data_IF_601210201436
#
_entry.id   IF_601210201436
#
_cell.length_a   1.000
_cell.length_b   1.000
_cell.length_c   1.000
_cell.angle_alpha   90.00
_cell.angle_beta   90.00
_cell.angle_gamma   90.00
#
_symmetry.space_group_name_H-M   'P 1'
#
loop_
_entity.id
_entity.type
_entity.pdbx_description
1 polymer ?
#
# COMPACT_ATOMS: atom_id res chain seq x y z
N UNK A 1 -10.10 39.92 -41.63
CA UNK A 1 -10.87 38.00 -41.86
C UNK A 1 -10.94 37.82 -40.31
N UNK A 2 -12.17 38.35 -40.32
CA UNK A 2 -12.74 38.08 -38.43
C UNK A 2 -13.48 36.76 -38.04
N UNK A 3 -12.81 35.65 -37.46
CA UNK A 3 -13.53 34.20 -36.99
C UNK A 3 -14.52 34.53 -35.51
N UNK A 4 -15.65 34.62 -36.37
CA UNK A 4 -17.10 34.37 -34.97
C UNK A 4 -16.52 32.98 -34.30
N UNK A 5 -16.45 33.42 -33.30
CA UNK A 5 -16.70 32.29 -32.56
C UNK A 5 -18.25 32.64 -32.08
N UNK A 6 -19.51 31.63 -32.53
CA UNK A 6 -20.42 30.85 -31.80
C UNK A 6 -20.24 30.41 -30.67
N UNK A 7 -20.68 31.37 -29.76
CA UNK A 7 -20.96 30.37 -28.03
C UNK A 7 -22.11 29.68 -28.33
N UNK A 8 -22.21 28.21 -28.42
CA UNK A 8 -23.36 27.43 -28.58
C UNK A 8 -24.35 28.19 -27.17
N UNK A 9 -25.24 28.52 -26.86
CA UNK A 9 -26.54 28.17 -25.90
C UNK A 9 -26.42 26.92 -25.24
N UNK A 10 -26.25 27.09 -23.76
CA UNK A 10 -26.51 25.89 -22.80
C UNK A 10 -27.54 25.06 -22.93
N UNK A 11 -27.45 23.77 -23.00
CA UNK A 11 -28.91 22.84 -23.36
C UNK A 11 -29.76 22.62 -22.07
N UNK A 12 -30.90 23.00 -22.10
CA UNK A 12 -32.30 22.73 -21.09
C UNK A 12 -31.77 22.17 -20.08
N UNK A 13 -31.57 23.09 -18.73
CA UNK A 13 -31.75 22.10 -17.58
C UNK A 13 -32.84 21.52 -17.29
N UNK A 14 -33.30 20.17 -17.36
CA UNK A 14 -34.35 19.68 -16.93
C UNK A 14 -34.34 20.09 -15.19
N UNK A 15 -35.45 20.58 -14.75
CA UNK A 15 -35.60 21.32 -13.49
C UNK A 15 -36.22 19.70 -12.99
N UNK A 16 -35.52 18.90 -11.95
CA UNK A 16 -35.80 18.13 -11.29
C UNK A 16 -36.62 18.73 -9.82
N UNK A 17 -37.64 18.24 -9.88
CA UNK A 17 -38.21 18.72 -8.38
C UNK A 17 -38.26 18.52 -6.93
N UNK A 18 -37.89 19.91 -6.80
CA UNK A 18 -36.68 19.97 -5.44
C UNK A 18 -37.74 19.14 -4.48
N UNK A 19 -38.06 18.20 -4.16
CA UNK A 19 -38.52 17.45 -2.93
C UNK A 19 -37.88 18.91 -1.77
N UNK A 20 -39.04 19.20 -0.56
CA UNK A 20 -38.56 20.35 0.22
C UNK A 20 -37.73 19.44 1.54
N UNK A 21 -35.85 19.46 0.90
CA UNK A 21 -35.31 19.06 2.26
C UNK A 21 -35.49 19.95 3.27
N UNK A 22 -36.03 20.28 4.00
CA UNK A 22 -35.75 20.77 5.82
C UNK A 22 -34.12 21.08 5.59
N UNK A 23 -33.43 21.96 4.86
CA UNK A 23 -32.54 22.29 5.10
C UNK A 23 -31.19 21.84 6.64
N UNK A 24 -30.93 20.98 6.96
CA UNK A 24 -30.52 20.62 8.13
C UNK A 24 -29.34 21.66 8.60
N UNK A 25 -29.65 21.70 9.72
CA UNK A 25 -28.28 22.72 10.25
C UNK A 25 -27.31 21.99 10.30
N UNK A 26 -26.44 22.24 9.31
CA UNK A 26 -24.95 22.20 9.27
C UNK A 26 -23.90 22.24 10.23
N UNK A 27 -24.66 23.13 11.08
CA UNK A 27 -23.19 22.88 12.45
C UNK A 27 -24.00 21.68 13.18
N UNK A 28 -24.63 21.17 13.26
CA UNK A 28 -25.38 20.06 14.21
C UNK A 28 -24.17 18.88 14.28
N UNK A 29 -24.02 18.30 14.86
CA UNK A 29 -23.14 16.83 14.73
C UNK A 29 -24.01 15.95 14.55
N UNK A 30 -23.36 14.82 13.37
CA UNK A 30 -24.22 14.01 13.12
C UNK A 30 -25.18 13.23 13.90
N UNK A 31 -26.31 12.81 13.52
CA UNK A 31 -26.89 11.92 14.79
C UNK A 31 -26.37 10.71 15.34
N UNK A 32 -26.52 10.06 16.22
CA UNK A 32 -26.10 9.06 16.39
C UNK A 32 -26.71 7.89 16.40
N UNK A 33 -26.26 7.09 15.51
CA UNK A 33 -26.85 5.62 14.96
C UNK A 33 -27.91 4.71 15.99
N UNK A 34 -28.56 4.07 15.87
CA UNK A 34 -29.23 2.81 16.63
C UNK A 34 -27.84 1.52 16.46
N UNK A 35 -27.17 1.26 17.31
CA UNK A 35 -26.70 0.26 17.29
C UNK A 35 -26.63 -0.78 18.47
N UNK A 36 -26.12 -1.95 18.58
CA UNK A 36 -25.98 -2.60 19.91
C UNK A 36 -24.74 -3.12 20.77
N UNK A 37 -23.34 -2.35 19.92
CA UNK A 37 -21.98 -2.47 20.14
C UNK A 37 -21.90 -2.06 21.97
N UNK A 38 -21.11 -2.71 22.73
CA UNK A 38 -20.50 -1.95 24.03
C UNK A 38 -19.13 -1.50 23.84
N UNK A 39 -18.69 -2.96 22.72
CA UNK A 39 -17.32 -2.66 22.70
C UNK A 39 -16.76 -3.52 21.23
N UNK A 40 -15.45 -2.15 21.01
CA UNK A 40 -14.96 -2.33 19.48
C UNK A 40 -13.55 -1.99 19.80
N UNK A 41 -12.87 -3.21 19.14
CA UNK A 41 -11.66 -3.45 19.24
C UNK A 41 -10.67 -2.80 17.73
N UNK A 42 -10.11 -2.60 17.58
CA UNK A 42 -9.30 -1.90 16.41
C UNK A 42 -7.99 -2.51 16.79
N UNK A 43 -7.04 -3.41 15.32
CA UNK A 43 -5.96 -3.41 15.33
C UNK A 43 -5.61 -3.20 13.96
N UNK A 44 -3.99 -3.34 14.55
CA UNK A 44 -2.89 -3.02 13.25
C UNK A 44 -2.36 -3.50 12.90
N UNK A 45 -1.71 -4.36 11.58
CA UNK A 45 -0.72 -5.86 11.63
C UNK A 45 -0.60 -5.11 10.00
N UNK A 46 0.84 -5.57 9.71
CA UNK A 46 1.60 -5.74 8.61
C UNK A 46 2.79 -4.27 8.74
N UNK A 47 3.54 -3.98 7.84
CA UNK A 47 4.57 -2.93 7.66
C UNK A 47 3.92 -1.61 8.35
N UNK A 48 4.54 -0.89 9.31
CA UNK A 48 4.35 0.64 9.21
C UNK A 48 3.84 1.57 7.71
N UNK A 49 3.17 2.51 8.38
CA UNK A 49 2.51 2.99 7.15
C UNK A 49 1.86 4.76 8.40
N UNK A 50 2.56 5.73 7.84
CA UNK A 50 2.76 7.05 7.99
C UNK A 50 0.78 7.30 8.28
N UNK A 51 0.62 8.04 8.69
CA UNK A 51 -1.23 8.26 9.17
C UNK A 51 -1.86 7.67 9.80
N UNK A 52 -1.70 6.09 10.10
CA UNK A 52 -2.03 5.18 11.28
C UNK A 52 -2.81 5.65 12.73
N UNK A 53 -2.17 6.99 13.02
CA UNK A 53 -2.84 7.25 14.47
C UNK A 53 -3.94 8.23 14.04
N UNK A 54 -4.06 8.68 12.82
CA UNK A 54 -5.05 9.41 12.54
C UNK A 54 -6.52 8.79 12.43
N UNK A 55 -5.85 7.17 11.51
CA UNK A 55 -7.35 6.03 11.29
C UNK A 55 -7.86 5.75 12.43
N UNK A 56 -6.55 5.68 13.55
CA UNK A 56 -6.97 4.65 14.59
C UNK A 56 -8.13 5.87 15.62
N UNK A 57 -7.43 7.23 15.73
CA UNK A 57 -7.88 8.33 16.42
C UNK A 57 -9.70 8.68 15.77
N UNK A 58 -9.47 8.42 14.41
CA UNK A 58 -10.88 8.62 14.27
C UNK A 58 -11.94 7.68 14.63
N UNK A 59 -11.47 6.32 13.80
CA UNK A 59 -12.95 5.49 14.33
C UNK A 59 -12.94 5.20 16.07
N UNK A 60 -11.94 5.37 16.90
CA UNK A 60 -12.30 5.71 18.35
C UNK A 60 -13.11 6.76 18.91
N UNK A 61 -13.25 7.94 18.37
CA UNK A 61 -13.94 9.19 18.93
C UNK A 61 -15.17 8.66 17.93
N UNK A 62 -14.95 7.69 16.91
CA UNK A 62 -16.32 7.85 17.03
C UNK A 62 -17.30 6.97 17.28
N UNK A 63 -16.96 5.81 17.79
CA UNK A 63 -17.75 4.78 18.67
C UNK A 63 -17.52 5.85 19.75
N UNK A 64 -16.66 6.42 20.28
CA UNK A 64 -16.78 6.99 22.06
C UNK A 64 -17.60 7.61 22.12
N UNK A 65 -17.64 8.72 20.85
CA UNK A 65 -19.12 9.48 20.96
C UNK A 65 -20.71 8.51 20.75
N UNK A 66 -20.66 7.42 20.20
CA UNK A 66 -21.70 6.95 20.34
C UNK A 66 -21.79 6.22 21.79
N UNK A 67 -21.35 6.11 22.43
CA UNK A 67 -21.18 5.67 24.15
C UNK A 67 -20.77 4.02 24.09
N UNK A 68 -19.61 3.66 22.81
CA UNK A 68 -19.36 2.53 22.73
C UNK A 68 -17.67 2.49 23.27
N UNK A 69 -17.21 1.40 23.90
CA UNK A 69 -15.72 1.37 24.66
C UNK A 69 -14.69 0.76 23.24
N UNK A 70 -13.83 1.26 23.34
CA UNK A 70 -12.78 1.05 22.07
C UNK A 70 -11.51 0.98 22.99
N UNK A 71 -11.43 -0.49 22.23
CA UNK A 71 -9.82 -1.04 22.89
C UNK A 71 -8.90 -1.07 21.82
N UNK A 72 -7.67 -0.80 21.53
CA UNK A 72 -6.37 -1.68 21.01
C UNK A 72 -5.87 -2.58 21.17
N UNK A 73 -5.84 -3.36 20.07
CA UNK A 73 -5.11 -4.65 20.32
C UNK A 73 -3.89 -4.52 20.19
N UNK A 74 -3.11 -4.43 20.84
CA UNK A 74 -1.73 -4.61 20.63
C UNK A 74 -0.55 -5.31 19.66
N UNK A 75 0.20 -4.88 18.93
CA UNK A 75 1.09 -5.86 18.03
C UNK A 75 -0.14 -6.32 17.09
N UNK A 76 -1.00 -6.55 16.41
CA UNK A 76 -1.96 -6.86 15.63
C UNK A 76 -2.57 -8.38 15.98
N UNK A 77 -2.32 -9.48 15.54
CA UNK A 77 -3.10 -10.77 16.04
C UNK A 77 -1.81 -11.48 16.59
N UNK A 78 -0.62 -11.20 16.93
CA UNK A 78 0.60 -11.77 17.86
C UNK A 78 -0.45 -12.14 19.08
N UNK A 79 -0.77 -11.68 19.82
CA UNK A 79 -1.77 -12.08 21.28
C UNK A 79 -2.28 -12.77 21.09
N UNK A 80 -3.75 -12.47 19.85
CA UNK A 80 -4.72 -13.01 20.14
C UNK A 80 -4.81 -14.11 18.75
N UNK A 81 -3.94 -14.62 17.80
CA UNK A 81 -3.50 -15.95 17.55
C UNK A 81 -2.73 -16.88 18.13
N UNK A 82 -1.80 -16.46 19.53
CA UNK A 82 -1.20 -17.25 21.03
C UNK A 82 -2.27 -17.32 21.76
N UNK A 83 -3.36 -16.86 21.77
CA UNK A 83 -4.29 -17.12 23.01
C UNK A 83 -4.96 -18.47 23.28
N UNK A 84 -4.59 -18.89 24.88
CA UNK A 84 -4.20 -20.23 25.32
C UNK A 84 -5.71 -20.07 26.34
N UNK A 85 -6.55 -19.29 26.51
CA UNK A 85 -7.27 -18.84 27.48
C UNK A 85 -7.25 -18.28 29.05
N UNK A 86 -5.94 -17.71 29.00
CA UNK A 86 -5.54 -17.14 29.80
C UNK A 86 -5.97 -15.92 29.44
N UNK A 87 -5.84 -15.19 30.80
CA UNK A 87 -6.98 -13.21 30.75
C UNK A 87 -5.75 -12.22 29.94
N UNK A 88 -6.52 -11.79 28.76
CA UNK A 88 -5.48 -11.00 28.60
C UNK A 88 -5.68 -9.39 29.37
N UNK A 89 -4.10 -9.44 29.42
CA UNK A 89 -4.36 -7.69 29.90
C UNK A 89 -3.76 -6.36 29.56
N UNK A 90 -4.77 -5.44 30.57
CA UNK A 90 -4.80 -4.06 29.67
C UNK A 90 -3.47 -3.66 29.95
N UNK A 91 -2.78 -2.57 29.09
CA UNK A 91 -1.14 -1.99 29.00
C UNK A 91 -0.41 -3.04 28.53
N UNK A 92 -0.56 -4.49 28.59
CA UNK A 92 0.30 -5.61 28.01
C UNK A 92 -0.07 -5.82 26.37
N UNK A 93 -1.40 -6.61 26.71
CA UNK A 93 -2.13 -7.13 24.85
C UNK A 93 -2.75 -6.32 24.36
N UNK A 94 -3.95 -5.19 24.88
CA UNK A 94 -4.33 -4.20 24.52
C UNK A 94 -4.29 -2.98 25.47
N UNK A 95 -5.00 -1.70 24.49
CA UNK A 95 -5.25 -0.61 25.35
C UNK A 95 -6.67 0.01 25.33
N UNK A 96 -7.28 0.67 26.39
CA UNK A 96 -8.71 1.49 26.42
C UNK A 96 -8.43 2.45 25.63
N UNK A 97 -8.96 2.74 24.60
CA UNK A 97 -8.69 3.77 23.58
C UNK A 97 -9.64 4.97 24.37
N UNK A 98 -9.55 5.61 25.12
CA UNK A 98 -9.93 6.45 25.89
C UNK A 98 -9.77 8.24 25.04
N UNK A 99 -10.42 9.08 25.23
CA UNK A 99 -10.33 10.57 24.99
C UNK A 99 -9.52 11.13 25.67
N UNK A 100 -8.74 10.62 26.81
CA UNK A 100 -7.30 11.38 27.20
C UNK A 100 -6.28 10.24 26.52
N UNK A 101 -6.15 9.31 26.05
CA UNK A 101 -5.50 8.76 25.27
C UNK A 101 -5.22 9.19 24.03
N UNK A 102 -6.53 9.75 22.64
CA UNK A 102 -6.36 10.02 22.03
C UNK A 102 -5.99 11.46 22.40
N UNK A 103 -5.91 12.08 22.91
CA UNK A 103 -5.04 13.57 22.41
C UNK A 103 -4.46 13.75 22.04
N UNK A 104 -4.17 14.54 21.29
CA UNK A 104 -3.12 15.10 19.99
C UNK A 104 -2.96 13.69 19.28
N UNK A 105 -3.56 12.15 18.69
CA UNK A 105 -2.37 11.33 18.62
C UNK A 105 -2.97 11.66 16.85
N UNK A 106 -3.93 11.90 16.81
CA UNK A 106 -4.11 12.01 14.84
C UNK A 106 -3.31 12.28 13.78
N UNK A 107 -2.60 13.22 14.42
CA UNK A 107 -1.82 13.54 13.64
C UNK A 107 0.20 13.55 13.93
N UNK A 108 -0.11 12.44 14.91
CA UNK A 108 1.29 11.80 14.95
C UNK A 108 1.83 10.74 14.74
N UNK A 109 3.01 10.49 14.44
CA UNK A 109 4.00 9.30 13.54
C UNK A 109 3.72 8.21 14.82
N UNK A 110 4.40 7.42 14.10
CA UNK A 110 4.68 5.64 14.61
C UNK A 110 2.88 5.18 14.49
N UNK A 111 2.76 4.04 15.67
CA UNK A 111 1.22 3.11 15.55
C UNK A 111 1.00 3.10 17.05
N UNK A 112 0.30 4.04 17.36
CA UNK A 112 -0.09 3.76 19.11
C UNK A 112 -0.35 2.31 20.16
N UNK A 113 -0.80 1.68 19.34
CA UNK A 113 -1.12 0.05 19.01
C UNK A 113 0.02 -0.49 18.95
N UNK A 114 0.89 -0.54 18.41
CA UNK A 114 2.19 -1.36 17.72
C UNK A 114 1.82 -2.14 16.40
N UNK A 115 2.22 -2.88 15.98
CA UNK A 115 2.13 -3.71 14.50
C UNK A 115 2.74 -4.63 14.66
N UNK A 116 2.33 -6.09 14.48
CA UNK A 116 3.20 -6.72 14.11
C UNK A 116 3.05 -7.59 12.47
N UNK A 117 3.44 -8.71 12.13
CA UNK A 117 3.22 -9.90 10.75
C UNK A 117 2.95 -10.98 11.24
N UNK A 118 1.95 -11.41 12.41
CA UNK A 118 1.28 -12.07 12.87
C UNK A 118 0.47 -12.75 11.64
N UNK A 119 0.52 -13.97 11.34
CA UNK A 119 -0.98 -14.08 10.20
C UNK A 119 -1.64 -15.35 10.68
N UNK A 120 -3.22 -15.44 11.37
CA UNK A 120 -3.75 -16.31 11.64
C UNK A 120 -4.23 -17.06 10.56
N UNK A 121 -4.39 -16.54 9.24
CA UNK A 121 -4.48 -16.97 8.30
C UNK A 121 -4.12 -17.64 7.35
N UNK A 122 -2.50 -18.00 7.85
CA UNK A 122 -1.51 -18.04 6.99
C UNK A 122 -1.91 -19.63 6.11
N UNK A 123 -2.68 -20.46 7.11
CA UNK A 123 -2.47 -21.67 6.54
C UNK A 123 -3.72 -22.31 5.47
N UNK A 124 -4.37 -21.19 5.61
CA UNK A 124 -5.62 -21.45 4.57
C UNK A 124 -5.34 -20.94 3.57
N UNK A 125 -5.28 -21.56 2.50
CA UNK A 125 -5.06 -20.49 0.98
C UNK A 125 -6.15 -21.54 -0.08
N UNK A 126 -6.84 -22.05 0.45
CA UNK A 126 -8.19 -22.44 0.05
C UNK A 126 -9.72 -22.59 0.90
N UNK A 127 -10.60 -22.45 0.19
CA UNK A 127 -11.91 -22.47 0.83
C UNK A 127 -12.33 -23.45 2.06
N UNK A 128 -11.41 -25.08 0.93
CA UNK A 128 -11.95 -26.14 1.94
C UNK A 128 -10.86 -26.04 2.91
N UNK A 129 -9.90 -25.54 2.99
CA UNK A 129 -8.69 -25.23 4.52
C UNK A 129 -9.60 -25.30 5.58
N UNK A 130 -10.78 -24.70 5.59
CA UNK A 130 -11.52 -24.36 6.46
C UNK A 130 -12.10 -25.00 6.89
N UNK A 131 -12.60 -26.77 6.37
CA UNK A 131 -12.57 -27.76 6.78
C UNK A 131 -11.60 -28.33 7.51
N UNK A 132 -10.43 -27.99 7.84
CA UNK A 132 -9.10 -28.75 8.39
C UNK A 132 -8.81 -28.28 9.84
N UNK A 133 -9.02 -28.87 10.85
CA UNK A 133 -9.40 -28.17 12.25
C UNK A 133 -7.65 -27.54 12.88
N UNK A 134 -6.96 -28.28 12.47
CA UNK A 134 -5.64 -27.35 12.37
C UNK A 134 -5.27 -26.65 11.71
N UNK A 135 -5.38 -26.36 10.23
CA UNK A 135 -5.25 -24.83 9.71
C UNK A 135 -6.23 -23.88 9.94
N UNK A 136 -7.65 -24.14 10.73
CA UNK A 136 -8.49 -23.19 11.51
C UNK A 136 -8.27 -22.79 13.21
N UNK A 137 -7.18 -23.57 13.36
CA UNK A 137 -7.23 -23.11 15.15
C UNK A 137 -6.37 -22.07 15.55
N UNK A 138 -5.77 -21.36 14.71
CA UNK A 138 -5.44 -20.11 15.06
C UNK A 138 -6.10 -18.67 14.70
N UNK A 139 -6.89 -19.60 13.74
CA UNK A 139 -8.24 -18.68 13.78
C UNK A 139 -9.30 -18.70 14.64
N UNK A 140 -9.35 -19.53 15.53
CA UNK A 140 -10.46 -20.08 16.35
C UNK A 140 -10.28 -19.02 17.57
N UNK A 141 -8.67 -19.01 18.00
CA UNK A 141 -7.80 -18.87 18.78
C UNK A 141 -8.08 -17.18 19.51
N UNK A 142 -8.34 -16.34 17.89
CA UNK A 142 -8.41 -14.86 17.58
C UNK A 142 -9.88 -14.93 17.61
N UNK A 143 -10.87 -15.80 17.61
CA UNK A 143 -12.09 -15.48 18.12
C UNK A 143 -12.34 -15.95 19.33
N UNK A 144 -11.78 -16.95 20.17
CA UNK A 144 -12.01 -16.92 21.59
C UNK A 144 -11.07 -15.68 22.41
N UNK A 145 -9.93 -15.53 21.97
CA UNK A 145 -9.88 -14.15 22.26
C UNK A 145 -10.53 -13.06 22.21
N UNK A 146 -11.43 -12.28 21.23
CA UNK A 146 -11.93 -11.44 21.24
C UNK A 146 -13.25 -11.60 21.61
N UNK A 147 -13.76 -13.24 21.65
CA UNK A 147 -14.84 -13.14 22.81
C UNK A 147 -14.99 -12.89 24.14
N UNK A 148 -13.55 -13.33 24.78
CA UNK A 148 -13.27 -13.04 26.08
C UNK A 148 -13.22 -11.67 26.26
N UNK A 149 -12.62 -11.04 25.57
CA UNK A 149 -12.19 -9.28 25.80
C UNK A 149 -13.65 -8.79 25.51
N UNK A 150 -15.10 -9.11 25.47
CA UNK A 150 -16.19 -9.15 25.03
C UNK A 150 -16.40 -7.84 23.62
N UNK A 151 -15.41 -8.47 22.82
CA UNK A 151 -15.61 -7.83 21.54
C UNK A 151 -16.96 -7.99 21.07
N UNK A 152 -17.46 -7.24 20.39
CA UNK A 152 -18.83 -7.24 19.43
C UNK A 152 -18.82 -6.65 18.23
N UNK A 153 -17.27 -5.78 17.63
CA UNK A 153 -16.97 -5.80 16.15
C UNK A 153 -15.29 -5.88 16.21
N UNK A 154 -14.85 -5.98 15.07
CA UNK A 154 -13.36 -5.79 14.69
C UNK A 154 -13.18 -4.90 13.40
N UNK A 155 -12.32 -3.74 14.19
CA UNK A 155 -11.88 -2.95 12.63
C UNK A 155 -10.54 -3.59 12.97
N UNK A 156 -9.79 -4.42 11.28
CA UNK A 156 -8.79 -4.45 10.89
C UNK A 156 -8.62 -3.29 9.84
N UNK A 157 -6.96 -3.27 10.49
CA UNK A 157 -6.35 -2.25 9.66
C UNK A 157 -4.89 -2.64 8.96
N UNK A 158 -4.59 -2.41 7.97
CA UNK A 158 -3.94 -3.87 7.41
C UNK A 158 -3.42 -3.60 5.92
N UNK A 159 -2.13 -4.15 5.45
CA UNK A 159 -2.15 -4.52 3.90
C UNK A 159 -2.81 -5.24 3.43
N UNK A 160 -2.70 -6.18 2.39
CA UNK A 160 -2.91 -7.38 1.32
C UNK A 160 -3.22 -8.37 2.62
N UNK A 161 -2.18 -9.14 3.18
CA UNK A 161 -1.90 -10.00 3.53
C UNK A 161 -3.07 -9.83 4.76
N UNK A 162 -3.10 -8.80 5.39
CA UNK A 162 -4.28 -8.33 6.42
C UNK A 162 -5.39 -8.43 6.37
N UNK A 163 -6.12 -7.90 5.00
CA UNK A 163 -7.49 -7.94 4.43
C UNK A 163 -7.56 -9.49 4.35
N UNK A 164 -6.73 -10.61 3.84
CA UNK A 164 -6.92 -12.00 3.30
C UNK A 164 -7.43 -12.65 4.61
N UNK A 165 -6.41 -12.11 5.38
CA UNK A 165 -6.93 -12.65 6.92
C UNK A 165 -8.23 -12.07 7.48
N UNK A 166 -8.68 -10.75 7.38
CA UNK A 166 -9.96 -10.65 7.74
C UNK A 166 -11.26 -11.05 6.83
N UNK A 167 -10.91 -11.55 5.64
CA UNK A 167 -11.78 -12.04 4.75
C UNK A 167 -11.73 -13.50 5.45
N UNK A 168 -10.39 -14.07 5.88
CA UNK A 168 -10.55 -15.38 6.29
C UNK A 168 -11.31 -15.85 7.73
N UNK A 169 -11.44 -15.09 8.47
CA UNK A 169 -11.69 -14.45 9.87
C UNK A 169 -13.65 -14.67 9.63
N UNK A 170 -14.00 -13.46 8.62
CA UNK A 170 -15.20 -13.56 8.27
C UNK A 170 -16.02 -14.60 7.91
N UNK A 171 -14.87 -15.78 6.95
CA UNK A 171 -15.77 -17.03 6.12
C UNK A 171 -15.42 -17.81 7.45
N UNK A 172 -14.21 -17.95 7.97
CA UNK A 172 -14.29 -19.03 9.51
C UNK A 172 -15.39 -18.88 10.70
N UNK A 173 -16.09 -17.50 10.74
CA UNK A 173 -17.24 -17.32 11.76
C UNK A 173 -18.45 -17.47 11.15
N UNK A 174 -18.51 -17.34 10.15
CA UNK A 174 -19.73 -17.97 8.96
C UNK A 174 -20.06 -19.51 9.23
N UNK A 175 -19.03 -20.17 9.17
CA UNK A 175 -19.18 -21.79 9.17
C UNK A 175 -19.15 -22.45 10.39
N UNK A 176 -18.19 -21.61 11.40
CA UNK A 176 -18.38 -22.17 12.72
C UNK A 176 -18.73 -21.55 13.69
N UNK A 177 -19.10 -20.26 13.94
CA UNK A 177 -19.75 -18.90 14.68
C UNK A 177 -21.03 -18.03 14.59
N UNK A 178 -21.91 -19.21 13.13
CA UNK A 178 -23.42 -18.56 12.99
C UNK A 178 -23.97 -17.62 13.78
N UNK A 179 -24.03 -17.87 15.02
CA UNK A 179 -24.90 -17.98 16.04
C UNK A 179 -24.74 -16.63 16.59
N UNK A 180 -23.19 -15.76 17.01
CA UNK A 180 -23.11 -14.98 17.39
C UNK A 180 -21.22 -14.22 16.48
N UNK A 181 -21.73 -14.16 15.32
CA UNK A 181 -20.37 -13.29 14.53
C UNK A 181 -20.36 -11.80 15.16
N UNK A 182 -18.92 -11.44 15.06
CA UNK A 182 -18.23 -10.80 15.29
C UNK A 182 -18.51 -9.69 13.83
N UNK A 183 -18.52 -8.25 13.31
CA UNK A 183 -18.59 -8.20 12.01
C UNK A 183 -17.30 -7.44 12.22
N UNK A 184 -16.31 -7.64 10.84
CA UNK A 184 -15.24 -7.25 10.22
C UNK A 184 -15.55 -5.93 9.45
N UNK A 185 -14.67 -5.14 9.84
CA UNK A 185 -14.38 -4.22 8.72
C UNK A 185 -13.09 -3.84 8.30
N UNK A 186 -12.33 -3.94 7.02
CA UNK A 186 -10.96 -3.83 6.88
C UNK A 186 -10.73 -1.93 6.53
N UNK A 187 -9.48 -1.40 6.85
CA UNK A 187 -8.58 -0.18 6.71
C UNK A 187 -7.84 -0.58 5.83
N UNK A 188 -7.70 -0.13 4.26
CA UNK A 188 -6.81 -0.46 3.46
C UNK A 188 -5.33 0.47 4.12
N UNK A 189 -4.28 -0.20 4.12
CA UNK A 189 -3.02 0.40 4.55
C UNK A 189 -1.92 0.01 3.87
N UNK A 190 -1.46 0.77 2.70
CA UNK A 190 -0.03 0.32 2.65
C UNK A 190 0.54 1.85 1.89
N UNK A 191 1.65 2.18 1.64
CA UNK A 191 2.48 3.03 1.13
C UNK A 191 2.59 2.78 -0.28
N UNK A 192 2.45 1.93 -0.56
CA UNK A 192 2.49 1.10 -1.81
C UNK A 192 1.76 1.62 -3.25
N UNK A 193 0.10 2.15 -2.39
CA UNK A 193 -1.02 2.13 -3.15
C UNK A 193 -1.41 1.41 -3.74
N UNK A 194 -1.03 -0.17 -3.89
CA UNK A 194 -1.53 -1.24 -4.77
C UNK A 194 -2.56 -1.98 -4.73
N UNK A 195 -3.65 -1.68 -3.85
CA UNK A 195 -5.00 -2.08 -3.28
C UNK A 195 -6.00 -1.56 -4.62
N UNK A 196 -6.77 -2.80 -5.00
CA UNK A 196 -7.78 -2.44 -6.08
C UNK A 196 -8.67 -2.05 -5.11
N UNK A 197 -9.79 -1.57 -5.64
CA UNK A 197 -11.25 -0.45 -5.26
C UNK A 197 -11.00 0.82 -4.18
N UNK A 198 -9.69 1.00 -4.02
CA UNK A 198 -9.69 2.36 -3.18
C UNK A 198 -8.49 3.49 -4.34
N UNK A 199 -8.58 4.75 -4.27
CA UNK A 199 -8.42 5.78 -4.88
C UNK A 199 -6.68 5.96 -4.56
N UNK A 200 -6.66 6.16 -3.11
CA UNK A 200 -5.18 6.10 -2.76
C UNK A 200 -5.61 5.67 -0.83
N UNK A 201 -4.82 5.20 -1.07
CA UNK A 201 -4.07 4.38 0.57
C UNK A 201 -3.44 5.54 1.17
N UNK A 202 -3.90 5.29 2.51
CA UNK A 202 -3.38 6.20 3.85
C UNK A 202 -1.75 5.68 3.86
N UNK A 203 -0.74 6.99 4.03
CA UNK A 203 0.63 6.78 3.99
C UNK A 203 1.21 6.87 2.93
N UNK A 204 0.72 6.79 1.67
CA UNK A 204 1.37 7.17 0.33
C UNK A 204 1.93 8.40 -0.38
N UNK A 205 0.60 9.48 0.30
CA UNK A 205 0.79 10.58 -0.20
C UNK A 205 2.33 11.25 1.34
N UNK A 206 2.36 10.62 1.91
CA UNK A 206 3.48 10.82 3.04
C UNK A 206 4.28 10.44 2.73
N UNK A 207 4.96 9.24 2.06
CA UNK A 207 6.25 8.58 1.31
C UNK A 207 6.22 9.10 0.40
N UNK A 208 5.57 9.49 -0.75
CA UNK A 208 5.56 10.34 -1.86
C UNK A 208 6.72 11.51 -1.80
N UNK A 209 5.65 12.48 -0.84
CA UNK A 209 6.52 13.56 -0.24
C UNK A 209 7.58 13.33 0.66
N UNK A 210 7.68 12.57 1.33
CA UNK A 210 9.46 12.14 1.90
C UNK A 210 10.53 11.74 0.75
N UNK A 211 10.17 10.62 -0.03
CA UNK A 211 10.74 9.91 -0.92
C UNK A 211 11.46 11.41 -2.07
N UNK A 212 10.66 12.07 -2.74
CA UNK A 212 10.74 13.36 -3.24
C UNK A 212 11.31 14.50 -2.80
N UNK A 213 11.72 14.47 -1.50
CA UNK A 213 12.20 15.38 -0.65
C UNK A 213 13.84 14.73 -0.37
N UNK A 214 14.44 13.61 -0.49
CA UNK A 214 15.22 12.92 -0.54
C UNK A 214 15.98 12.88 -2.03
N UNK A 215 14.53 12.86 -3.08
CA UNK A 215 15.63 12.45 -4.69
C UNK A 215 15.94 14.20 -4.54
N UNK A 216 15.12 14.83 -4.47
CA UNK A 216 15.70 16.25 -4.85
C UNK A 216 16.94 16.74 -4.02
N UNK A 217 16.75 16.42 -2.83
CA UNK A 217 18.69 16.07 -2.19
C UNK A 217 19.70 15.93 -2.53
N UNK A 218 19.36 14.67 -3.28
CA UNK A 218 20.26 13.96 -3.93
C UNK A 218 20.47 14.59 -5.42
N UNK A 219 19.50 15.57 -5.88
CA UNK A 219 19.47 16.13 -7.24
C UNK A 219 20.87 17.06 -6.72
N UNK A 220 20.79 18.27 -5.66
CA UNK A 220 21.74 18.95 -5.42
C UNK A 220 23.20 18.17 -5.33
N UNK A 221 23.60 17.23 -4.49
CA UNK A 221 24.71 16.49 -4.91
C UNK A 221 25.08 16.35 -5.92
N UNK A 222 24.19 15.39 -6.75
CA UNK A 222 24.31 14.96 -7.95
C UNK A 222 25.29 16.17 -8.99
N UNK A 223 24.17 17.41 -9.23
CA UNK A 223 24.76 18.54 -9.86
C UNK A 223 26.20 19.03 -9.12
N UNK A 224 26.12 18.96 -7.70
CA UNK A 224 27.69 19.47 -7.56
C UNK A 224 28.62 18.53 -7.50
N UNK A 225 28.53 17.67 -7.54
CA UNK A 225 29.35 16.59 -8.20
C UNK A 225 29.36 15.67 -9.46
N UNK A 226 28.99 16.17 -10.38
CA UNK A 226 28.74 15.85 -11.95
C UNK A 226 28.76 14.41 -11.68
N UNK A 227 27.64 13.25 -10.78
CA UNK A 227 27.17 12.18 -10.85
C UNK A 227 25.96 11.99 -11.37
N UNK A 228 25.47 10.50 -11.23
CA UNK A 228 24.03 10.27 -10.86
C UNK A 228 23.83 9.21 -9.80
N UNK A 229 22.67 9.50 -9.63
CA UNK A 229 21.71 8.79 -8.45
C UNK A 229 21.29 7.72 -9.16
N UNK A 230 21.05 6.52 -8.80
CA UNK A 230 20.58 5.02 -8.52
C UNK A 230 19.69 5.19 -7.49
N UNK A 231 18.24 5.44 -7.64
CA UNK A 231 17.71 5.07 -6.04
C UNK A 231 16.89 4.28 -6.29
N UNK A 232 16.64 3.23 -5.52
CA UNK A 232 15.84 2.00 -5.23
C UNK A 232 14.63 2.37 -4.41
N UNK A 233 13.35 2.37 -5.05
CA UNK A 233 12.40 2.53 -3.65
C UNK A 233 11.88 1.25 -3.81
N UNK A 234 11.02 1.62 -2.31
CA UNK A 234 10.02 0.05 -2.05
C UNK A 234 8.50 0.26 -2.87
N UNK A 235 7.95 -0.62 -3.21
CA UNK A 235 6.91 -1.14 -3.87
C UNK A 235 7.28 -2.54 -4.69
N UNK A 236 6.82 -3.45 -4.15
CA UNK A 236 7.15 -4.76 -4.32
C UNK A 236 6.45 -5.02 -5.73
N UNK A 237 4.96 -5.13 -5.58
CA UNK A 237 4.15 -5.45 -6.60
C UNK A 237 3.75 -4.61 -7.62
N UNK A 238 3.43 -3.11 -7.28
CA UNK A 238 3.26 -2.19 -8.46
C UNK A 238 4.39 -0.66 -7.96
N UNK A 239 4.17 0.19 -9.26
CA UNK A 239 5.35 0.71 -9.23
C UNK A 239 4.96 2.08 -8.71
N UNK A 240 3.90 2.72 -8.42
CA UNK A 240 2.50 3.98 -7.76
C UNK A 240 3.87 4.78 -6.99
N UNK A 241 4.72 4.14 -6.20
CA UNK A 241 5.47 4.99 -4.74
C UNK A 241 6.46 5.40 -5.70
N UNK A 242 7.32 4.43 -6.61
CA UNK A 242 8.30 5.22 -7.64
C UNK A 242 7.85 6.20 -8.48
N UNK A 243 6.92 5.73 -8.86
CA UNK A 243 6.67 7.06 -10.07
C UNK A 243 5.76 8.11 -9.31
N UNK A 244 5.53 7.95 -8.20
CA UNK A 244 4.81 9.25 -7.54
C UNK A 244 6.28 9.82 -6.96
N UNK A 245 7.05 9.67 -6.09
CA UNK A 245 8.22 9.99 -5.97
C UNK A 245 9.29 10.88 -6.88
N UNK A 246 9.43 10.02 -8.18
CA UNK A 246 10.07 10.35 -9.33
C UNK A 246 9.45 12.21 -9.79
N UNK A 247 8.18 11.50 -10.02
CA UNK A 247 7.61 12.90 -10.48
C UNK A 247 7.66 14.17 -9.66
N UNK A 248 7.44 13.78 -8.28
CA UNK A 248 7.60 15.21 -7.41
C UNK A 248 8.75 15.16 -6.99
N UNK A 249 9.78 14.67 -7.05
CA UNK A 249 11.03 14.32 -7.20
C UNK A 249 12.14 15.11 -8.06
N UNK A 250 11.81 15.18 -9.07
CA UNK A 250 12.05 15.74 -10.51
C UNK A 250 13.01 14.81 -11.25
N UNK A 251 12.91 13.74 -10.68
CA UNK A 251 13.89 12.76 -10.93
C UNK A 251 14.12 12.38 -13.18
N UNK A 252 14.78 12.07 -13.37
CA UNK A 252 15.63 12.19 -14.68
C UNK A 252 14.50 10.89 -15.52
N UNK A 253 14.38 9.45 -14.62
CA UNK A 253 13.81 8.67 -15.30
C UNK A 253 13.49 7.96 -14.16
N UNK A 254 12.07 7.37 -14.50
CA UNK A 254 11.80 5.85 -13.72
C UNK A 254 11.44 4.78 -14.39
N UNK A 255 11.49 3.77 -13.72
CA UNK A 255 11.24 2.46 -14.00
C UNK A 255 11.00 1.56 -12.95
N UNK A 256 9.54 1.10 -13.25
CA UNK A 256 8.61 0.21 -12.10
C UNK A 256 8.74 -1.35 -12.90
N UNK A 257 7.86 -2.29 -12.68
CA UNK A 257 7.57 -3.46 -12.71
C UNK A 257 6.55 -2.93 -14.22
N UNK A 258 5.65 -2.41 -13.98
CA UNK A 258 4.84 -2.09 -15.27
C UNK A 258 5.46 -1.92 -16.82
N UNK A 259 6.66 -0.93 -16.57
CA UNK A 259 7.52 -0.99 -17.75
C UNK A 259 8.20 -1.90 -18.13
N UNK A 260 8.85 -2.84 -17.46
CA UNK A 260 9.77 -4.18 -18.06
C UNK A 260 8.45 -5.42 -18.06
N UNK A 261 7.30 -5.18 -17.65
CA UNK A 261 6.28 -5.87 -17.69
C UNK A 261 5.39 -5.66 -19.37
N UNK A 262 5.37 -4.77 -19.59
CA UNK A 262 4.87 -3.68 -21.13
C UNK A 262 5.83 -4.21 -21.98
N UNK A 263 7.39 -4.48 -22.03
CA UNK A 263 8.54 -4.03 -23.21
C UNK A 263 9.25 -4.59 -23.02
N UNK A 264 9.71 -5.23 -21.58
CA UNK A 264 11.35 -5.69 -21.48
C UNK A 264 11.69 -6.82 -20.61
N UNK A 265 10.38 -7.99 -21.01
CA UNK A 265 10.96 -8.99 -20.70
C UNK A 265 11.33 -10.08 -22.04
N UNK A 266 12.08 -11.20 -20.76
CA UNK A 266 12.78 -12.18 -22.15
C UNK A 266 12.58 -13.25 -21.20
N UNK A 267 12.96 -14.39 -22.35
CA UNK A 267 12.35 -15.58 -21.61
C UNK A 267 13.72 -16.26 -21.33
N UNK A 268 14.12 -16.51 -20.16
CA UNK A 268 15.12 -17.30 -19.79
C UNK A 268 14.90 -19.06 -19.25
N UNK A 269 15.59 -19.83 -19.73
CA UNK A 269 16.48 -20.58 -19.37
C UNK A 269 17.47 -21.54 -18.52
N UNK A 270 17.36 -22.15 -17.24
CA UNK A 270 18.27 -21.93 -15.79
C UNK A 270 17.61 -23.47 -15.98
N UNK A 271 18.85 -24.02 -14.99
CA UNK A 271 18.55 -24.92 -14.02
C UNK A 271 18.65 -24.96 -12.65
N UNK A 272 17.83 -25.31 -11.82
CA UNK A 272 17.32 -24.87 -10.56
C UNK A 272 18.50 -26.07 -9.95
N UNK A 273 18.47 -25.86 -8.60
CA UNK A 273 19.37 -26.51 -7.11
C UNK A 273 18.93 -27.93 -7.44
N UNK A 274 17.78 -28.52 -8.08
CA UNK A 274 17.53 -29.91 -8.16
C UNK A 274 18.20 -30.37 -9.88
N UNK A 275 18.74 -29.38 -10.34
CA UNK A 275 19.41 -29.92 -11.54
C UNK A 275 18.19 -30.35 -12.75
N UNK A 276 16.93 -29.49 -12.57
CA UNK A 276 15.54 -29.23 -13.48
C UNK A 276 15.99 -28.15 -14.09
N UNK A 277 16.04 -28.19 -15.46
CA UNK A 277 15.42 -27.28 -16.50
C UNK A 277 14.14 -26.29 -16.19
N UNK A 278 14.24 -25.27 -16.11
CA UNK A 278 12.98 -24.50 -16.15
C UNK A 278 13.12 -23.34 -16.66
N UNK A 279 12.29 -22.45 -17.09
CA UNK A 279 11.78 -21.10 -17.80
C UNK A 279 11.53 -20.20 -17.04
N UNK A 280 11.57 -18.96 -17.04
CA UNK A 280 10.83 -18.42 -16.43
C UNK A 280 10.92 -16.41 -17.27
N UNK A 281 10.37 -15.54 -17.22
CA UNK A 281 10.35 -14.15 -17.48
C UNK A 281 10.82 -13.50 -17.08
N UNK A 282 12.63 -12.73 -17.02
CA UNK A 282 13.21 -12.02 -16.94
C UNK A 282 13.19 -10.60 -17.27
N UNK A 283 13.62 -9.80 -16.62
CA UNK A 283 13.72 -8.56 -17.24
C UNK A 283 15.03 -8.64 -18.46
N UNK A 284 15.14 -7.99 -19.63
CA UNK A 284 16.30 -7.62 -20.11
C UNK A 284 17.41 -6.89 -20.01
N UNK A 285 17.92 -7.49 -19.23
CA UNK A 285 18.66 -5.81 -18.52
C UNK A 285 19.28 -4.74 -19.60
N UNK A 286 20.26 -5.49 -20.73
CA UNK A 286 20.79 -4.93 -22.08
C UNK A 286 20.29 -3.96 -22.16
N UNK A 287 18.87 -3.80 -22.62
CA UNK A 287 17.74 -2.96 -23.09
C UNK A 287 18.10 -2.04 -21.75
N UNK A 288 17.45 -2.73 -20.99
CA UNK A 288 17.04 -1.71 -19.16
C UNK A 288 18.11 -0.76 -19.38
N UNK A 289 19.06 -1.42 -18.89
CA UNK A 289 20.49 -0.58 -18.88
C UNK A 289 20.92 0.52 -19.69
N UNK A 290 20.46 0.03 -21.41
CA UNK A 290 21.08 0.51 -22.34
C UNK A 290 20.26 1.90 -22.25
N UNK A 291 18.61 1.68 -21.87
CA UNK A 291 17.91 3.33 -21.78
C UNK A 291 18.08 4.05 -20.48
N UNK A 292 18.96 3.54 -19.71
CA UNK A 292 19.46 4.17 -18.87
C UNK A 292 20.61 5.36 -19.19
N UNK A 293 21.41 4.48 -19.81
CA UNK A 293 22.63 4.67 -20.22
C UNK A 293 22.43 5.73 -21.03
N UNK A 294 21.18 5.83 -22.34
CA UNK A 294 20.87 6.83 -23.16
C UNK A 294 20.15 8.04 -22.45
N UNK A 295 19.42 7.72 -21.77
CA UNK A 295 19.00 9.04 -20.51
C UNK A 295 20.30 10.14 -20.22
N UNK A 296 21.33 9.53 -19.62
CA UNK A 296 22.60 9.70 -19.31
C UNK A 296 23.01 10.84 -20.51
N UNK A 297 23.34 9.83 -21.67
CA UNK A 297 23.50 10.60 -22.78
C UNK A 297 23.01 11.63 -23.01
N UNK A 298 21.22 11.55 -23.15
CA UNK A 298 20.80 12.53 -23.15
C UNK A 298 20.87 14.18 -22.76
N UNK A 299 21.00 13.86 -21.54
CA UNK A 299 21.25 14.60 -20.35
C UNK A 299 22.98 15.61 -20.24
N UNK A 300 23.75 14.70 -20.32
CA UNK A 300 25.09 15.22 -20.85
C UNK A 300 24.88 15.80 -22.47
N UNK A 301 24.41 15.69 -23.21
CA UNK A 301 24.06 16.55 -24.27
C UNK A 301 23.42 17.89 -24.04
N UNK A 302 22.66 18.12 -23.04
CA UNK A 302 22.08 18.74 -22.75
C UNK A 302 22.87 20.10 -22.14
N UNK A 303 24.31 19.81 -21.35
CA UNK A 303 24.84 20.08 -20.75
C UNK A 303 24.22 20.01 -19.01
N UNK A 304 23.58 18.98 -18.81
CA UNK A 304 23.10 18.30 -17.67
C UNK A 304 24.22 16.84 -17.07
N UNK A 305 25.33 17.31 -16.82
CA UNK A 305 26.12 16.18 -16.16
C UNK A 305 25.77 14.85 -14.94
N UNK A 306 24.49 15.21 -14.95
CA UNK A 306 23.75 14.87 -13.51
C UNK A 306 22.66 14.48 -13.55
N UNK A 307 22.42 13.63 -12.72
CA UNK A 307 20.67 13.27 -12.24
C UNK A 307 20.76 12.17 -11.38
N UNK A 308 19.46 11.91 -10.95
CA UNK A 308 18.71 10.75 -10.22
C UNK A 308 17.83 9.72 -10.66
N UNK A 309 18.09 8.71 -11.14
CA UNK A 309 17.53 7.58 -11.43
C UNK A 309 16.60 6.75 -10.58
N UNK A 310 15.32 6.46 -10.83
CA UNK A 310 14.44 5.64 -9.78
C UNK A 310 13.87 4.59 -10.36
N UNK A 311 14.00 3.81 -9.37
CA UNK A 311 13.82 2.17 -9.87
C UNK A 311 12.86 1.35 -8.66
N UNK A 312 11.89 0.81 -9.27
CA UNK A 312 11.02 -0.11 -8.66
C UNK A 312 11.66 -1.40 -7.50
N UNK A 313 12.02 -1.31 -6.68
CA UNK A 313 12.09 -2.30 -5.30
C UNK A 313 11.86 -4.04 -6.55
N UNK A 314 10.54 -3.70 -6.59
CA UNK A 314 9.82 -4.89 -7.36
C UNK A 314 10.56 -5.57 -8.80
N UNK A 315 11.51 -4.45 -9.04
CA UNK A 315 12.58 -5.22 -10.81
C UNK A 315 13.21 -6.42 -9.73
N UNK A 316 13.58 -6.57 -8.67
CA UNK A 316 14.29 -7.16 -8.40
C UNK A 316 13.75 -9.22 -8.80
N UNK A 317 12.71 -9.14 -9.02
CA UNK A 317 11.37 -10.38 -8.89
C UNK A 317 12.02 -10.50 -10.24
N UNK A 318 12.46 -9.82 -11.41
CA UNK A 318 12.93 -9.97 -13.02
C UNK A 318 14.12 -10.05 -12.99
N UNK A 319 14.89 -10.04 -12.27
CA UNK A 319 16.29 -10.16 -12.37
C UNK A 319 16.67 -11.57 -12.89
N UNK A 320 17.70 -11.68 -14.44
CA UNK A 320 18.11 -12.79 -14.71
C UNK A 320 18.79 -13.46 -13.31
N UNK A 321 18.41 -15.09 -13.82
CA UNK A 321 18.42 -15.90 -12.57
C UNK A 321 19.87 -15.65 -12.18
N UNK A 322 20.96 -15.55 -12.70
CA UNK A 322 22.67 -15.54 -12.23
C UNK A 322 22.53 -14.45 -11.23
N UNK A 323 21.60 -13.48 -11.03
CA UNK A 323 21.88 -12.44 -10.13
C UNK A 323 20.84 -12.75 -8.61
N UNK A 324 20.75 -13.96 -8.63
CA UNK A 324 19.25 -14.08 -7.90
C UNK A 324 19.38 -15.72 -7.34
N UNK A 325 20.52 -16.26 -8.12
CA UNK A 325 21.23 -18.10 -7.63
C UNK A 325 21.25 -17.83 -6.08
N UNK A 326 20.81 -19.18 -5.47
CA UNK A 326 20.78 -19.04 -4.19
C UNK A 326 20.30 -17.85 -3.05
N UNK A 327 19.64 -17.35 -3.27
CA UNK A 327 18.66 -16.54 -2.94
C UNK A 327 17.14 -16.79 -2.64
N UNK A 328 16.89 -17.20 -1.06
CA UNK A 328 15.52 -17.47 -0.54
C UNK A 328 14.58 -17.02 -1.18
N UNK A 329 13.39 -18.52 -1.32
CA UNK A 329 12.29 -17.56 -1.58
C UNK A 329 11.50 -17.70 -0.97
N UNK A 330 10.15 -17.08 -0.84
CA UNK A 330 8.98 -17.22 -0.01
C UNK A 330 8.34 -19.21 -0.44
N UNK A 331 7.43 -19.34 0.33
CA UNK A 331 6.44 -20.55 0.18
C UNK A 331 5.44 -20.26 -0.98
N UNK A 332 6.11 -18.95 -1.89
CA UNK A 332 5.13 -18.72 -2.97
C UNK A 332 5.58 -18.60 -4.41
N UNK A 333 7.51 -19.25 -4.03
CA UNK A 333 8.22 -19.08 -4.96
C UNK A 333 9.27 -17.49 -5.39
N UNK A 334 8.20 -16.71 -4.64
CA UNK A 334 8.82 -15.11 -4.33
C UNK A 334 10.85 -15.02 -4.03
N UNK A 335 11.03 -14.14 -4.88
CA UNK A 335 12.84 -14.20 -4.28
C UNK A 335 12.66 -13.22 -2.69
N UNK A 336 13.18 -13.69 -1.80
CA UNK A 336 13.51 -12.53 -0.43
C UNK A 336 13.98 -11.27 -1.15
N UNK A 337 13.97 -10.48 -1.57
CA UNK A 337 13.96 -8.87 -2.10
C UNK A 337 14.63 -8.31 -0.65
N UNK A 338 14.92 -8.75 0.26
CA UNK A 338 15.78 -7.67 0.92
C UNK A 338 16.91 -8.58 0.66
N UNK A 339 16.92 -9.48 0.47
CA UNK A 339 18.60 -9.82 0.30
C UNK A 339 19.64 -9.93 -0.75
N UNK A 340 18.57 -9.21 -1.73
CA UNK A 340 19.24 -8.50 -3.32
C UNK A 340 19.32 -7.19 -2.87
N UNK A 341 20.14 -6.54 -3.32
CA UNK A 341 20.72 -5.14 -3.67
C UNK A 341 20.78 -5.17 -5.15
N UNK A 342 19.15 -4.56 -5.50
CA UNK A 342 19.18 -4.44 -6.84
C UNK A 342 19.60 -2.88 -7.41
N UNK A 343 20.06 -2.43 -6.48
CA UNK A 343 20.77 -0.70 -6.52
C UNK A 343 22.14 -0.89 -7.12
N UNK A 344 22.50 -2.07 -6.19
CA UNK A 344 23.86 -2.33 -6.15
C UNK A 344 24.54 -2.95 -7.58
N UNK A 345 23.21 -3.61 -8.53
CA UNK A 345 23.89 -4.54 -9.21
C UNK A 345 23.26 -3.55 -10.76
N UNK A 346 22.67 -2.81 -10.40
CA UNK A 346 22.07 -2.10 -11.54
C UNK A 346 23.09 -0.53 -11.80
N UNK A 347 23.52 0.31 -10.89
CA UNK A 347 24.79 0.73 -10.85
C UNK A 347 25.98 0.37 -11.17
N UNK A 348 25.93 -0.71 -10.91
CA UNK A 348 27.81 -1.30 -11.39
C UNK A 348 27.76 -1.62 -13.51
N UNK A 349 25.85 -2.35 -14.11
CA UNK A 349 26.20 -2.55 -14.78
C UNK A 349 25.76 -1.17 -15.65
N UNK A 350 25.43 -0.36 -15.20
CA UNK A 350 25.05 1.41 -16.14
C UNK A 350 26.51 1.92 -16.14
N UNK A 351 27.42 1.74 -15.00
CA UNK A 351 29.07 2.35 -15.53
C UNK A 351 29.61 1.37 -16.26
N UNK A 352 29.50 0.14 -16.11
CA UNK A 352 30.15 -0.50 -16.96
C UNK A 352 29.41 -0.44 -18.95
N UNK A 353 28.52 -0.20 -18.93
CA UNK A 353 27.75 -0.08 -20.71
C UNK A 353 27.98 1.36 -20.73
N UNK A 354 27.76 2.11 -19.67
CA UNK A 354 28.30 4.04 -20.10
C UNK A 354 29.66 4.16 -20.73
N UNK A 355 30.86 2.65 -19.78
CA UNK A 355 32.20 3.48 -20.44
C UNK A 355 32.90 2.51 -21.67
N UNK A 356 31.33 2.00 -22.02
CA UNK A 356 31.76 1.07 -23.05
C UNK A 356 31.55 1.49 -24.39
N UNK A 357 30.07 2.38 -23.93
CA UNK A 357 29.53 3.00 -25.02
C UNK A 357 30.07 4.79 -25.50
N UNK A 358 30.85 4.73 -24.41
CA UNK A 358 31.43 6.12 -24.93
C UNK A 358 32.99 5.46 -25.03
N UNK A 359 33.85 4.68 -25.15
CA UNK A 359 34.95 4.57 -25.80
C UNK A 359 35.73 5.04 -24.57
N UNK A 360 35.42 4.41 -23.05
CA UNK A 360 36.23 4.57 -22.41
C UNK A 360 36.16 5.56 -21.24
N UNK A 361 35.00 6.64 -21.55
CA UNK A 361 34.55 7.48 -20.38
C UNK A 361 34.14 6.82 -19.43
N UNK A 362 34.48 7.36 -18.05
CA UNK A 362 33.58 6.83 -17.31
C UNK A 362 32.60 7.93 -16.17
N UNK A 363 31.51 6.98 -15.64
CA UNK A 363 30.61 8.18 -15.19
C UNK A 363 30.49 7.87 -13.83
N UNK A 364 30.47 8.49 -13.13
CA UNK A 364 29.76 7.21 -11.33
C UNK A 364 28.38 7.13 -11.48
N UNK A 365 27.93 6.52 -11.19
CA UNK A 365 26.61 6.03 -10.55
C UNK A 365 26.48 5.47 -9.22
N UNK A 366 25.79 6.12 -8.51
CA UNK A 366 26.35 5.89 -6.97
C UNK A 366 24.28 5.03 -6.43
N UNK A 367 24.22 4.47 -6.23
CA UNK A 367 23.23 3.11 -6.04
C UNK A 367 22.67 3.27 -4.28
N UNK A 368 21.64 3.30 -3.99
CA UNK A 368 21.19 3.58 -2.58
C UNK A 368 19.56 2.98 -2.59
N UNK A 369 18.93 2.62 -1.10
CA UNK A 369 17.73 2.30 -1.12
C UNK A 369 16.67 3.49 -0.52
N UNK A 370 15.70 3.24 -0.76
CA UNK A 370 15.22 4.37 -0.22
C UNK A 370 13.89 4.19 0.30
N UNK A 371 13.11 4.17 1.50
CA UNK A 371 11.65 3.25 1.48
C UNK A 371 11.45 3.48 3.25
N UNK A 372 12.36 2.65 4.37
CA UNK A 372 11.94 2.17 5.16
C UNK A 372 11.74 3.52 6.30
N UNK A 373 12.42 4.61 6.13
CA UNK A 373 12.66 6.11 6.60
C UNK A 373 11.07 6.69 6.60
N UNK A 374 10.24 6.62 5.22
CA UNK A 374 9.23 7.52 4.74
C UNK A 374 7.95 6.30 5.85
N UNK A 375 8.45 5.15 6.05
CA UNK A 375 7.06 4.52 7.09
C UNK A 375 6.74 4.72 8.07
N UNK A 376 6.84 6.11 8.79
CA UNK A 376 7.03 6.52 10.17
C UNK A 376 7.12 7.83 10.11
N UNK A 377 7.26 8.48 9.19
CA UNK A 377 7.21 10.25 8.73
C UNK A 377 6.15 10.78 9.36
N UNK A 378 6.41 12.13 9.63
CA UNK A 378 5.54 12.71 9.88
C UNK A 378 4.14 12.95 8.69
N UNK A 379 2.87 12.81 9.28
CA UNK A 379 1.34 12.23 8.35
C UNK A 379 1.36 13.77 6.96
N UNK A 380 1.65 13.78 5.97
CA UNK A 380 1.69 14.84 5.13
C UNK A 380 0.07 15.25 5.53
N UNK A 381 -0.38 16.46 5.10
CA UNK A 381 -2.26 16.45 5.25
C UNK A 381 -3.02 16.07 4.76
N UNK A 382 -3.15 15.33 3.77
CA UNK A 382 -3.56 14.62 2.85
C UNK A 382 -4.31 13.11 3.44
N UNK A 383 -3.08 12.90 3.77
CA UNK A 383 -3.24 10.96 4.36
C UNK A 383 -3.81 11.20 5.78
N UNK A 384 -3.29 12.57 6.81
CA UNK A 384 -3.86 13.06 7.66
C UNK A 384 -5.68 12.37 7.14
N UNK A 385 -5.65 13.89 6.82
CA UNK A 385 -7.46 13.84 6.11
C UNK A 385 -7.80 12.64 6.20
N UNK A 386 -7.33 11.67 4.72
CA UNK A 386 -7.61 10.32 4.00
C UNK A 386 -8.06 9.35 5.50
N UNK A 387 -6.93 9.23 6.27
CA UNK A 387 -6.53 8.31 7.22
C UNK A 387 -8.19 8.57 8.67
N UNK A 388 -8.73 9.93 8.74
CA UNK A 388 -9.57 10.23 9.61
C UNK A 388 -10.77 9.75 9.08
N UNK A 389 -10.65 10.31 7.45
CA UNK A 389 -12.12 10.13 6.53
C UNK A 389 -12.15 8.34 6.57
N UNK A 390 -11.13 7.10 6.57
CA UNK A 390 -11.69 6.20 6.74
C UNK A 390 -11.93 5.21 8.17
N UNK A 391 -11.12 6.18 8.79
CA UNK A 391 -11.44 5.27 10.71
C UNK A 391 -13.11 5.93 10.77
N UNK A 392 -13.75 7.20 10.13
CA UNK A 392 -15.11 7.90 10.33
C UNK A 392 -15.45 6.77 9.62
N UNK A 393 -15.19 6.02 8.09
CA UNK A 393 -15.93 5.38 7.54
C UNK A 393 -16.10 4.41 7.83
N UNK A 394 -15.28 3.48 9.15
CA UNK A 394 -15.25 2.19 9.81
C UNK A 394 -16.71 2.24 10.77
N UNK A 395 -16.50 3.01 11.14
CA UNK A 395 -17.99 3.22 12.63
C UNK A 395 -19.04 3.72 11.28
N UNK A 396 -19.29 4.20 10.52
CA UNK A 396 -20.13 4.59 9.43
C UNK A 396 -20.36 3.01 9.18
N UNK A 397 -19.65 2.14 8.30
CA UNK A 397 -19.56 0.78 7.86
C UNK A 397 -20.82 0.32 8.99
N UNK A 398 -20.29 0.06 10.22
CA UNK A 398 -20.30 -0.88 11.23
C UNK A 398 -21.66 0.09 12.07
N UNK A 399 -22.09 0.56 12.07
CA UNK A 399 -23.11 1.60 13.46
C UNK A 399 -24.03 1.89 12.43
N UNK A 400 -23.96 2.66 11.30
CA UNK A 400 -25.03 3.16 10.64
C UNK A 400 -25.62 2.42 9.48
N UNK A 401 -24.33 1.43 9.17
CA UNK A 401 -24.96 0.43 7.76
C UNK A 401 -25.14 -0.47 7.97
N UNK A 402 -24.21 -0.96 9.12
CA UNK A 402 -24.74 -2.64 9.51
C UNK A 402 -23.83 -3.59 8.64
N UNK A 403 -22.60 -3.15 8.35
CA UNK A 403 -22.02 -4.00 7.53
C UNK A 403 -20.85 -4.92 7.87
N UNK A 404 -20.91 -5.97 7.27
CA UNK A 404 -19.93 -6.74 7.38
C UNK A 404 -19.16 -7.59 6.36
N UNK A 405 -17.76 -7.54 6.43
CA UNK A 405 -16.73 -8.22 5.54
C UNK A 405 -16.81 -7.51 4.71
N UNK A 406 -16.23 -5.85 4.29
CA UNK A 406 -16.43 -4.79 3.72
C UNK A 406 -14.78 -3.91 4.07
N UNK A 407 -14.40 -4.08 3.00
CA UNK A 407 -13.15 -2.29 3.16
C UNK A 407 -14.18 -1.29 3.09
N UNK A 408 -13.23 -0.69 4.04
CA UNK A 408 -13.69 1.09 3.89
C UNK A 408 -12.60 1.83 2.45
N UNK A 409 -13.56 2.52 1.97
CA UNK A 409 -13.04 2.96 0.06
C UNK A 409 -12.86 4.08 0.33
N UNK A 410 -12.57 5.14 -0.36
CA UNK A 410 -12.63 6.24 -0.87
C UNK A 410 -12.69 6.79 -2.38
N UNK A 411 -13.20 7.44 -2.74
CA UNK A 411 -13.00 7.68 -4.34
C UNK A 411 -13.26 9.68 -4.32
N UNK A 412 -12.53 9.99 -5.61
CA UNK A 412 -13.00 11.49 -5.85
C UNK A 412 -12.74 12.43 -4.50
N UNK A 413 -13.79 13.27 -4.03
CA UNK A 413 -13.44 14.37 -2.86
C UNK A 413 -13.55 13.57 -1.45
N UNK A 414 -12.69 12.28 -1.09
CA UNK A 414 -13.13 11.42 -0.20
C UNK A 414 -14.13 11.04 0.26
N UNK A 415 -14.96 10.40 -0.75
CA UNK A 415 -16.39 10.26 -0.46
C UNK A 415 -16.29 8.65 -0.40
N UNK A 416 -16.69 8.46 0.90
CA UNK A 416 -16.88 6.65 1.33
C UNK A 416 -17.59 6.06 0.40
N UNK A 417 -16.96 5.13 0.56
CA UNK A 417 -17.58 3.71 -0.46
C UNK A 417 -16.96 2.27 0.33
N UNK A 418 -17.83 1.12 0.13
CA UNK A 418 -17.54 -0.10 0.90
C UNK A 418 -17.59 -1.07 0.27
N UNK A 419 -16.36 -1.66 0.12
CA UNK A 419 -16.32 -2.85 -1.48
C UNK A 419 -16.32 -3.92 -0.49
N UNK A 420 -17.43 -4.94 -0.72
CA UNK A 420 -17.32 -6.75 -0.29
C UNK A 420 -15.84 -6.64 -0.27
N UNK A 421 -15.64 -7.89 0.45
CA UNK A 421 -14.29 -8.75 0.73
C UNK A 421 -14.42 -9.43 -0.80
N UNK A 422 -15.52 -9.62 -1.18
CA UNK A 422 -15.63 -10.69 -2.48
C UNK A 422 -15.43 -10.01 -3.84
N UNK A 423 -15.20 -8.67 -4.04
CA UNK A 423 -14.50 -8.47 -4.78
C UNK A 423 -13.13 -7.66 -4.73
N UNK A 424 -12.58 -8.47 -3.95
CA UNK A 424 -11.02 -7.50 -3.76
C UNK A 424 -10.47 -9.09 -3.58
N UNK A 425 -10.95 -10.45 -3.18
CA UNK A 425 -10.19 -11.30 -2.69
C UNK A 425 -11.03 -12.29 -3.70
N UNK A 426 -9.93 -13.09 -4.59
CA UNK A 426 -10.84 -14.31 -5.12
C UNK A 426 -10.84 -15.65 -4.19
N UNK A 427 -12.11 -15.89 -4.55
CA UNK A 427 -12.86 -16.77 -3.87
C UNK A 427 -12.52 -17.99 -3.74
N UNK A 428 -12.06 -18.41 -4.89
CA UNK A 428 -11.33 -19.82 -5.46
C UNK A 428 -10.07 -19.75 -4.46
N UNK A 429 -8.87 -19.24 -4.49
CA UNK A 429 -7.27 -18.83 -4.36
C UNK A 429 -7.24 -18.04 -3.02
N UNK A 430 -8.13 -17.16 -2.48
CA UNK A 430 -8.29 -16.40 -1.36
C UNK A 430 -6.91 -15.39 -1.58
N UNK A 431 -6.69 -14.95 -2.84
CA UNK A 431 -5.89 -14.01 -2.81
C UNK A 431 -6.33 -12.54 -3.44
N UNK A 432 -5.63 -11.71 -3.35
CA UNK A 432 -5.63 -10.28 -3.31
C UNK A 432 -5.79 -10.19 -4.75
N UNK A 433 -6.84 -9.04 -5.10
CA UNK A 433 -6.26 -8.73 -6.48
C UNK A 433 -5.38 -7.21 -6.26
N UNK A 434 -4.11 -7.14 -6.84
CA UNK A 434 -3.13 -5.77 -7.00
C UNK A 434 -3.31 -4.82 -8.15
N UNK A 435 -3.25 -4.11 -7.77
CA UNK A 435 -3.63 -2.58 -9.13
C UNK A 435 -2.61 -2.00 -9.04
N UNK A 436 -1.99 -2.28 -10.37
CA UNK A 436 -0.92 -1.73 -11.17
C UNK A 436 -0.79 -0.61 -11.83
N UNK A 437 -0.17 0.36 -12.40
CA UNK A 437 -0.57 1.25 -12.88
C UNK A 437 -0.55 0.86 -14.11
N UNK A 438 -1.58 1.62 -14.77
CA UNK A 438 -1.83 0.84 -16.31
C UNK A 438 -0.51 2.18 -17.12
N UNK A 439 0.06 1.75 -18.21
CA UNK A 439 1.10 2.05 -19.03
C UNK A 439 0.38 2.92 -20.20
N UNK A 440 -0.86 3.06 -20.25
CA UNK A 440 -1.60 3.65 -21.06
C UNK A 440 -2.44 4.78 -20.18
N UNK A 441 -2.43 4.83 -19.13
CA UNK A 441 -2.95 6.10 -17.98
C UNK A 441 -2.02 7.29 -18.10
N UNK A 442 -2.94 8.12 -17.65
CA UNK A 442 -2.45 10.24 -17.84
C UNK A 442 -1.35 9.90 -16.74
N UNK A 443 -1.39 8.57 -15.45
CA UNK A 443 -0.39 9.29 -13.81
C UNK A 443 1.10 8.40 -14.81
N UNK A 444 0.82 7.05 -15.79
CA UNK A 444 2.19 6.35 -16.38
C UNK A 444 2.58 8.08 -17.42
N UNK A 445 2.04 8.26 -18.07
CA UNK A 445 2.18 9.65 -19.02
C UNK A 445 2.84 10.43 -18.83
N UNK A 446 2.35 11.06 -17.39
CA UNK A 446 2.85 12.10 -16.80
C UNK A 446 3.93 12.30 -16.62
N UNK A 447 4.47 10.80 -15.54
CA UNK A 447 6.28 10.95 -15.54
C UNK A 447 6.94 10.66 -17.05
N UNK A 448 6.48 10.14 -18.21
CA UNK A 448 7.30 10.33 -19.53
C UNK A 448 7.23 11.32 -19.89
N UNK A 449 6.35 13.08 -19.39
CA UNK A 449 6.41 13.80 -20.45
C UNK A 449 7.26 14.94 -19.58
N UNK A 450 7.51 14.28 -18.11
CA UNK A 450 8.62 15.24 -17.17
C UNK A 450 10.33 14.71 -17.26
N UNK A 451 10.28 12.94 -17.72
CA UNK A 451 11.51 12.46 -17.33
C UNK A 451 12.34 13.16 -18.36
N UNK A 452 13.55 13.24 -18.97
CA UNK A 452 14.11 12.96 -19.84
C UNK A 452 14.12 12.27 -20.97
N UNK A 453 14.03 13.01 -22.11
CA UNK A 453 13.41 12.69 -22.98
C UNK A 453 14.70 12.21 -24.40
N UNK A 454 14.14 10.93 -24.62
CA UNK A 454 15.60 10.52 -25.41
C UNK A 454 14.91 9.98 -26.93
N UNK A 455 15.46 10.12 -27.67
CA UNK A 455 14.91 9.63 -28.95
C UNK A 455 15.07 7.98 -29.30
N UNK A 456 14.21 7.32 -29.78
CA UNK A 456 14.88 5.83 -30.11
C UNK A 456 15.54 5.60 -31.00
#
# INVERSE_FOLDING_TARGET
>A
MLLHWRIRAPTTIHTTTTRNRQVANTLSPPVKPEHHFQRVAILFAGGPAPAANAVISAAAHSFLRAGVEVIGIKHGYSKLSEFDGTELKEDEDFVVLSHRVLRRTRNSQGIMIGTARSNPGKMINHPSDLDDSDKVAPMQRVSDALKSLGVDALISIGGDDTLKTANKFKLFQEKYNAEKVIPVVHLPKTIDNDYHGIDFTFGFFTAVHFLATEIRTLLYDAEATRSYFLTETMGRSAGWLSYGAAIAGEASLVISVEDVKAGYLVEESYTDADGEQKTRQCMDMERVIGRIVKTILARENEGKEYGVIVVAEGLAEFLPFSYVEGVERDDHGHINISKVSLFAIMSAAIQEAYTAKTNGRTRLVKGLQLGYESRCAQPHAFDAMLGSQLGVGAFRALAEKKLNGVMVSVSGQLDLHYEPFEKLVDPETLVTVVRYIDPDSDFHRLARFLETHVND
#
